data_IF_383752423210
#
_entry.id   IF_383752423210
#
_cell.length_a   1.000
_cell.length_b   1.000
_cell.length_c   1.000
_cell.angle_alpha   90.00
_cell.angle_beta   90.00
_cell.angle_gamma   90.00
#
_symmetry.space_group_name_H-M   'P 1'
#
loop_
_entity.id
_entity.type
_entity.pdbx_description
1 polymer ?
#
# COMPACT_ATOMS: atom_id res chain seq x y z
N UNK A 1 13.35 -13.30 -7.41
CA UNK A 1 12.28 -13.78 -7.27
C UNK A 1 11.07 -13.27 -8.24
N UNK A 2 10.82 -14.61 -8.44
CA UNK A 2 9.28 -14.20 -9.84
C UNK A 2 8.39 -13.29 -9.19
N UNK A 3 8.05 -12.48 -10.13
CA UNK A 3 7.11 -12.10 -9.87
C UNK A 3 5.64 -12.65 -9.75
N UNK A 4 4.85 -12.32 -8.78
CA UNK A 4 3.52 -13.24 -8.44
C UNK A 4 2.38 -12.50 -9.58
N UNK A 5 2.32 -13.33 -10.27
CA UNK A 5 1.46 -13.17 -11.61
C UNK A 5 0.18 -12.80 -11.12
N UNK A 6 -0.66 -11.90 -10.78
CA UNK A 6 -1.87 -12.00 -10.15
C UNK A 6 -3.08 -11.96 -11.64
N UNK A 7 -3.41 -13.35 -12.17
CA UNK A 7 -4.62 -13.28 -12.88
C UNK A 7 -5.78 -13.19 -12.13
N UNK A 8 -6.75 -11.66 -12.00
CA UNK A 8 -7.77 -11.66 -11.73
C UNK A 8 -9.23 -12.69 -12.58
N UNK A 9 -9.32 -13.66 -11.89
CA UNK A 9 -10.27 -14.30 -12.89
C UNK A 9 -11.91 -13.76 -11.95
N UNK A 10 -12.75 -13.19 -12.21
CA UNK A 10 -13.96 -13.20 -11.85
C UNK A 10 -14.75 -14.08 -11.65
N UNK A 11 -15.17 -14.30 -10.13
CA UNK A 11 -16.51 -15.05 -10.15
C UNK A 11 -17.36 -13.86 -9.95
N UNK A 12 -18.59 -14.13 -10.79
CA UNK A 12 -19.34 -12.81 -11.98
C UNK A 12 -20.26 -13.62 -12.08
N UNK A 13 -20.95 -14.58 -11.60
CA UNK A 13 -22.78 -15.33 -12.00
C UNK A 13 -23.69 -13.81 -11.87
N UNK A 14 -23.51 -13.19 -10.89
CA UNK A 14 -24.83 -12.11 -10.68
C UNK A 14 -24.06 -10.72 -11.24
N UNK A 15 -22.88 -10.60 -11.96
CA UNK A 15 -22.35 -9.42 -12.26
C UNK A 15 -22.26 -9.63 -13.81
N UNK A 16 -22.63 -10.69 -14.31
CA UNK A 16 -22.60 -11.14 -15.35
C UNK A 16 -24.01 -11.11 -15.78
N UNK A 17 -25.05 -11.70 -15.04
CA UNK A 17 -26.02 -11.88 -15.39
C UNK A 17 -26.91 -10.07 -15.37
N UNK A 18 -26.41 -9.36 -14.23
CA UNK A 18 -26.77 -8.23 -14.32
C UNK A 18 -26.30 -7.22 -15.84
N UNK A 19 -24.58 -7.72 -16.03
CA UNK A 19 -24.34 -7.24 -17.62
C UNK A 19 -25.20 -7.54 -18.56
N UNK A 20 -25.90 -8.78 -18.41
CA UNK A 20 -26.71 -9.20 -19.64
C UNK A 20 -28.09 -8.47 -19.41
N UNK A 21 -28.43 -8.74 -18.46
CA UNK A 21 -30.22 -7.76 -17.87
C UNK A 21 -29.88 -6.36 -18.59
N UNK A 22 -28.86 -5.67 -18.66
CA UNK A 22 -28.51 -4.30 -19.17
C UNK A 22 -28.11 -4.26 -20.59
N UNK A 23 -27.36 -5.19 -20.85
CA UNK A 23 -27.15 -5.41 -22.66
C UNK A 23 -28.77 -5.60 -23.13
N UNK A 24 -29.66 -6.94 -22.81
CA UNK A 24 -30.94 -7.20 -23.52
C UNK A 24 -31.38 -6.33 -23.16
N UNK A 25 -32.14 -6.24 -22.13
CA UNK A 25 -33.50 -4.97 -21.83
C UNK A 25 -33.30 -3.71 -21.59
N UNK A 26 -31.77 -3.23 -21.30
CA UNK A 26 -31.86 -1.75 -21.83
C UNK A 26 -30.85 -1.22 -22.94
N UNK A 27 -30.55 -2.16 -23.86
CA UNK A 27 -30.21 -2.24 -25.14
C UNK A 27 -28.64 -1.47 -25.04
N UNK A 28 -27.91 -1.36 -23.89
CA UNK A 28 -26.80 -0.78 -23.27
C UNK A 28 -25.73 -1.26 -24.21
N UNK A 29 -24.57 -0.56 -24.60
CA UNK A 29 -23.47 -0.85 -25.71
C UNK A 29 -22.88 -1.66 -24.78
N UNK A 30 -22.60 -2.88 -24.73
CA UNK A 30 -21.82 -4.01 -23.86
C UNK A 30 -20.50 -3.28 -23.89
N UNK A 31 -20.16 -3.53 -24.82
CA UNK A 31 -18.29 -3.09 -24.94
C UNK A 31 -18.05 -2.05 -24.37
N UNK A 32 -18.68 -0.58 -24.71
CA UNK A 32 -18.35 0.03 -23.34
C UNK A 32 -19.14 -0.19 -22.72
N UNK A 33 -20.05 -0.50 -21.88
CA UNK A 33 -20.36 -0.51 -20.25
C UNK A 33 -19.47 -1.13 -19.82
N UNK A 34 -18.57 -2.56 -20.37
CA UNK A 34 -17.35 -3.51 -19.71
C UNK A 34 -16.36 -2.32 -19.49
N UNK A 35 -16.10 -1.34 -20.22
CA UNK A 35 -14.81 -0.84 -20.54
C UNK A 35 -15.03 0.53 -19.23
N UNK A 36 -16.13 0.85 -19.11
CA UNK A 36 -16.38 1.68 -18.07
C UNK A 36 -16.52 1.37 -16.54
N UNK A 37 -17.23 -0.51 -16.18
CA UNK A 37 -16.91 -0.85 -15.50
C UNK A 37 -15.37 -1.28 -15.20
N UNK A 38 -14.85 -1.82 -15.88
CA UNK A 38 -13.23 -1.83 -15.79
C UNK A 38 -12.73 -0.72 -14.89
N UNK A 39 -12.61 0.11 -15.28
CA UNK A 39 -12.50 1.71 -15.45
C UNK A 39 -13.22 2.18 -13.46
N UNK A 40 -14.07 1.59 -13.16
CA UNK A 40 -14.36 2.07 -12.13
C UNK A 40 -13.51 1.07 -11.02
N UNK A 41 -13.55 -0.22 -11.68
CA UNK A 41 -13.16 -1.36 -10.73
C UNK A 41 -11.54 -0.88 -10.33
N UNK A 42 -10.90 -0.55 -11.81
CA UNK A 42 -8.99 -0.16 -11.52
C UNK A 42 -9.71 1.27 -9.83
N UNK A 43 -9.90 1.91 -10.44
CA UNK A 43 -10.63 3.26 -9.58
C UNK A 43 -11.07 2.67 -8.28
N UNK A 44 -11.48 1.90 -7.78
CA UNK A 44 -12.18 1.04 -6.18
C UNK A 44 -10.69 0.61 -5.97
N UNK A 45 -9.87 -0.22 -6.72
CA UNK A 45 -9.01 -0.97 -6.22
C UNK A 45 -7.75 0.21 -5.97
N UNK A 46 -7.68 1.49 -6.73
CA UNK A 46 -6.09 2.26 -6.12
C UNK A 46 -6.88 3.08 -4.97
N UNK A 47 -7.86 3.08 -4.79
CA UNK A 47 -8.09 3.84 -3.43
C UNK A 47 -8.21 2.98 -2.26
N UNK A 48 -8.05 1.63 -2.68
CA UNK A 48 -7.81 0.78 -1.29
C UNK A 48 -6.53 -0.49 -1.15
N UNK A 49 -5.50 0.28 -2.36
CA UNK A 49 -4.44 -0.04 -1.79
C UNK A 49 -3.62 0.95 -1.77
N UNK A 50 -2.83 0.56 -0.14
CA UNK A 50 -2.03 1.51 0.48
C UNK A 50 -0.95 2.46 -0.46
N UNK A 51 -0.67 3.97 0.16
CA UNK A 51 -0.53 4.59 1.35
C UNK A 51 -2.17 5.02 1.54
N UNK A 52 -2.74 5.53 2.70
CA UNK A 52 -3.95 6.43 3.30
C UNK A 52 -3.69 7.15 3.92
N UNK A 53 -3.89 8.56 3.74
CA UNK A 53 -3.84 9.83 5.29
C UNK A 53 -4.64 9.04 5.90
N UNK A 54 -4.07 8.83 7.15
CA UNK A 54 -5.27 8.88 8.41
C UNK A 54 -6.28 9.98 8.25
N UNK A 55 -7.51 9.55 7.73
CA UNK A 55 -8.85 11.24 8.21
C UNK A 55 -8.58 11.11 9.24
N UNK A 56 -8.82 12.20 9.83
CA UNK A 56 -9.09 12.43 11.80
C UNK A 56 -10.30 11.96 11.38
N UNK A 57 -11.57 11.60 11.18
CA UNK A 57 -12.24 10.80 11.39
C UNK A 57 -12.70 9.90 10.40
N UNK A 58 -11.75 8.91 10.93
CA UNK A 58 -11.78 7.34 10.01
C UNK A 58 -12.91 7.06 11.12
N UNK A 59 -14.37 7.72 10.76
CA UNK A 59 -15.84 7.07 11.44
C UNK A 59 -16.57 6.02 10.92
N UNK A 60 -16.44 5.44 9.85
CA UNK A 60 -16.49 4.09 9.42
C UNK A 60 -15.47 2.96 8.80
N UNK A 61 -15.62 1.73 9.35
CA UNK A 61 -15.02 0.78 8.87
C UNK A 61 -14.48 0.09 7.11
N UNK A 62 -15.82 1.30 6.16
CA UNK A 62 -15.41 1.11 4.94
C UNK A 62 -14.66 2.23 4.26
N UNK A 63 -14.76 3.23 4.63
CA UNK A 63 -14.29 4.70 4.17
C UNK A 63 -12.79 4.65 3.41
N UNK A 64 -12.16 3.30 2.49
CA UNK A 64 -11.29 4.12 1.47
C UNK A 64 -11.09 4.88 0.64
N UNK A 65 -10.10 5.78 0.65
CA UNK A 65 -9.90 7.15 0.42
C UNK A 65 -10.97 7.24 -1.10
N UNK A 66 -11.27 8.77 -0.91
CA UNK A 66 -12.10 9.16 -1.75
C UNK A 66 -11.56 9.15 -3.29
N UNK A 67 -10.26 9.16 -2.99
CA UNK A 67 -9.27 9.61 -4.72
C UNK A 67 -8.59 8.64 -4.65
N UNK A 68 -7.71 8.85 -5.96
CA UNK A 68 -6.76 7.96 -6.49
C UNK A 68 -5.27 8.17 -6.10
N UNK A 69 -5.41 8.75 -4.90
CA UNK A 69 -4.21 8.93 -3.75
C UNK A 69 -4.04 10.28 -3.94
N UNK A 70 -4.07 11.16 -2.57
CA UNK A 70 -3.37 12.77 -2.48
C UNK A 70 -2.53 13.05 -2.00
N UNK A 71 -2.07 14.13 -1.94
CA UNK A 71 -0.80 14.52 -1.21
C UNK A 71 -0.71 14.30 0.47
N UNK A 72 -2.00 14.25 0.81
CA UNK A 72 -2.15 13.82 2.05
C UNK A 72 -1.47 12.11 2.09
N UNK A 73 -2.60 11.87 1.30
CA UNK A 73 -2.01 9.99 1.12
C UNK A 73 -0.48 9.81 0.76
N UNK A 74 0.41 10.59 -0.03
CA UNK A 74 1.65 10.18 -0.12
C UNK A 74 2.64 10.84 1.24
N UNK A 75 2.34 11.67 1.73
CA UNK A 75 3.01 11.89 3.12
C UNK A 75 2.89 10.52 4.24
N UNK A 76 1.60 10.43 4.38
CA UNK A 76 1.22 9.13 4.70
C UNK A 76 1.69 8.26 4.90
N UNK A 77 2.42 8.30 3.70
CA UNK A 77 3.54 6.95 3.12
C UNK A 77 4.81 7.05 3.82
N UNK A 78 5.18 8.66 3.57
CA UNK A 78 6.77 8.85 3.75
C UNK A 78 6.74 9.02 5.72
N UNK A 79 5.58 9.42 5.98
CA UNK A 79 5.71 9.16 7.74
C UNK A 79 5.62 7.72 8.20
N UNK A 80 4.99 6.85 7.66
CA UNK A 80 5.06 4.99 7.72
C UNK A 80 6.21 4.75 7.16
N UNK A 81 6.71 5.33 6.16
CA UNK A 81 8.61 4.50 5.86
C UNK A 81 9.39 4.95 7.12
N UNK A 82 9.32 5.93 7.79
CA UNK A 82 9.58 7.05 8.62
C UNK A 82 9.99 6.20 9.82
N UNK A 83 8.72 6.32 10.18
CA UNK A 83 8.03 5.45 11.67
C UNK A 83 8.73 4.08 11.97
N UNK A 84 8.71 3.21 10.51
CA UNK A 84 9.16 1.90 9.91
C UNK A 84 11.09 1.63 10.45
N UNK A 85 11.74 2.86 9.74
CA UNK A 85 12.91 2.34 9.33
C UNK A 85 13.49 3.57 11.23
N UNK A 86 12.91 4.08 11.39
CA UNK A 86 13.38 4.89 13.21
C UNK A 86 12.98 3.97 13.74
N UNK A 87 12.35 2.87 13.94
CA UNK A 87 12.10 1.38 15.00
C UNK A 87 13.44 0.62 14.82
N UNK A 88 13.89 -0.06 13.91
CA UNK A 88 15.55 -0.29 13.74
C UNK A 88 16.32 0.06 13.09
N UNK A 89 16.36 1.40 13.06
CA UNK A 89 17.40 2.14 12.78
C UNK A 89 17.64 3.84 13.62
N UNK A 90 18.76 3.79 14.04
CA UNK A 90 19.19 5.53 14.61
C UNK A 90 20.15 5.85 13.68
N UNK A 91 20.10 6.88 13.75
CA UNK A 91 21.13 8.13 13.39
C UNK A 91 22.01 9.04 13.76
N UNK A 92 23.33 9.68 13.43
CA UNK A 92 24.14 10.39 14.17
C UNK A 92 25.10 10.76 13.14
N UNK A 93 25.79 11.94 13.64
CA UNK A 93 26.92 12.21 12.77
C UNK A 93 28.01 11.34 12.53
N UNK A 94 28.51 11.26 11.48
CA UNK A 94 29.86 10.35 10.96
C UNK A 94 30.63 10.70 11.86
N UNK A 95 31.46 11.63 12.20
CA UNK A 95 32.41 11.78 13.10
C UNK A 95 32.49 11.16 14.41
N UNK A 96 31.00 11.47 15.22
CA UNK A 96 30.31 10.82 16.64
C UNK A 96 30.67 9.56 16.09
N UNK A 97 30.32 8.76 15.44
CA UNK A 97 29.92 7.40 15.13
C UNK A 97 31.54 6.97 14.64
N UNK A 98 32.62 7.85 14.48
CA UNK A 98 33.78 6.80 13.95
C UNK A 98 34.48 7.34 15.48
N UNK A 99 34.48 8.00 16.01
CA UNK A 99 34.70 8.32 16.72
C UNK A 99 34.54 6.96 18.27
N UNK A 100 33.37 7.07 18.46
CA UNK A 100 32.91 5.85 19.03
C UNK A 100 33.23 4.56 18.47
N UNK A 101 33.46 4.14 17.39
CA UNK A 101 33.85 2.50 16.58
C UNK A 101 35.49 2.94 17.14
N UNK A 102 35.95 3.77 16.83
CA UNK A 102 37.48 3.91 17.23
C UNK A 102 37.96 3.23 19.01
N UNK A 103 36.76 4.45 20.01
CA UNK A 103 36.87 4.19 21.21
C UNK A 103 36.34 2.83 21.78
N UNK A 104 35.55 2.14 21.32
CA UNK A 104 34.74 1.20 21.89
C UNK A 104 34.89 0.03 21.33
N UNK A 105 35.21 0.11 19.55
CA UNK A 105 34.90 -0.66 18.49
C UNK A 105 34.31 -1.02 18.22
N UNK A 106 33.54 -1.95 17.23
CA UNK A 106 32.55 -1.85 16.18
C UNK A 106 31.70 -2.87 16.23
N UNK A 107 31.70 -4.00 18.24
CA UNK A 107 31.01 -5.04 18.17
C UNK A 107 30.31 -4.91 19.73
N UNK A 108 28.57 -4.66 19.26
CA UNK A 108 27.64 -4.93 20.25
C UNK A 108 27.93 -3.72 21.77
N UNK A 109 27.70 -2.51 21.52
CA UNK A 109 28.04 -1.38 22.55
C UNK A 109 26.69 -1.63 23.44
N UNK A 110 26.75 -2.26 24.68
CA UNK A 110 25.95 -2.14 25.80
C UNK A 110 26.49 -1.46 26.55
N UNK A 111 26.38 -0.25 27.07
CA UNK A 111 26.25 -0.08 28.49
C UNK A 111 25.34 1.19 28.44
N UNK A 112 24.70 1.39 29.88
CA UNK A 112 24.45 1.87 30.69
C UNK A 112 24.54 2.40 32.34
N UNK A 113 24.45 2.87 32.58
CA UNK A 113 24.25 2.93 34.35
C UNK A 113 23.05 4.21 35.07
N UNK A 114 22.01 3.71 35.30
CA UNK A 114 21.10 4.82 36.11
C UNK A 114 21.64 3.92 37.41
N UNK A 115 22.41 5.32 38.61
CA UNK A 115 22.49 5.43 39.65
C UNK A 115 21.09 6.11 40.31
N UNK A 116 20.14 6.39 40.93
CA UNK A 116 19.27 6.78 41.30
C UNK A 116 19.69 7.83 42.20
N UNK A 117 20.07 8.91 41.68
CA UNK A 117 21.10 9.88 42.49
C UNK A 117 22.13 10.51 42.28
N UNK A 118 22.58 10.21 40.98
CA UNK A 118 23.84 9.87 39.68
C UNK A 118 23.20 11.03 38.68
N UNK A 119 23.74 12.34 38.23
CA UNK A 119 23.78 13.37 37.20
C UNK A 119 23.91 13.03 35.95
N UNK A 120 24.37 11.95 35.81
CA UNK A 120 25.09 11.49 34.07
C UNK A 120 24.42 10.24 33.54
N UNK A 121 23.51 10.37 33.05
CA UNK A 121 22.89 9.16 32.05
C UNK A 121 23.16 9.58 31.43
N UNK A 122 24.13 7.67 30.54
CA UNK A 122 24.05 7.47 28.92
C UNK A 122 23.33 5.68 29.06
N UNK A 123 22.89 5.76 28.26
CA UNK A 123 22.36 4.19 27.81
C UNK A 123 22.09 4.53 25.94
N UNK A 124 23.10 4.01 25.70
CA UNK A 124 23.07 3.66 24.23
C UNK A 124 23.03 2.19 23.59
N UNK A 125 21.82 1.98 23.61
CA UNK A 125 21.73 0.32 23.21
C UNK A 125 21.81 0.64 21.90
N UNK A 126 22.51 -0.32 21.19
CA UNK A 126 23.16 0.07 19.51
C UNK A 126 23.57 -1.61 18.88
N UNK A 127 23.12 -2.21 18.50
CA UNK A 127 23.50 -3.28 18.27
C UNK A 127 25.03 -3.45 17.16
N UNK A 128 25.06 -2.55 15.96
CA UNK A 128 25.80 -2.20 15.40
C UNK A 128 26.09 -1.05 14.91
N UNK A 129 27.06 -0.53 13.90
CA UNK A 129 26.91 0.44 13.30
C UNK A 129 27.42 0.03 12.09
N UNK A 130 26.98 0.67 10.79
CA UNK A 130 26.93 0.58 9.45
C UNK A 130 26.94 1.88 9.13
N UNK A 131 28.24 1.93 8.16
CA UNK A 131 28.67 3.34 7.21
C UNK A 131 27.74 4.03 5.55
N UNK A 132 27.12 3.01 5.23
CA UNK A 132 26.83 2.30 3.89
C UNK A 132 24.99 1.64 3.75
N UNK A 133 24.73 2.61 2.72
CA UNK A 133 22.84 2.28 2.57
C UNK A 133 22.95 0.40 2.17
N UNK A 134 23.77 -0.04 1.86
CA UNK A 134 23.57 -1.59 1.26
C UNK A 134 23.47 -2.36 2.73
N UNK A 135 24.22 -2.03 4.06
CA UNK A 135 24.21 -2.59 4.91
C UNK A 135 22.90 -2.46 5.82
N UNK A 136 22.36 -0.99 5.75
CA UNK A 136 21.12 -0.50 6.76
C UNK A 136 19.92 -1.05 5.72
N UNK A 137 20.52 -1.31 4.43
CA UNK A 137 18.94 -2.19 3.36
C UNK A 137 19.27 -3.65 4.16
N UNK A 138 20.28 -4.35 3.89
CA UNK A 138 20.30 -5.37 4.59
C UNK A 138 19.55 -5.53 5.67
N UNK A 139 20.02 -5.11 6.67
CA UNK A 139 19.35 -4.97 8.14
C UNK A 139 18.15 -4.77 8.04
N UNK A 140 17.43 -3.56 7.34
CA UNK A 140 16.33 -3.27 7.59
C UNK A 140 14.98 -4.73 6.81
N UNK A 141 15.78 -4.90 5.95
CA UNK A 141 15.01 -6.58 5.26
C UNK A 141 14.78 -7.53 6.26
N UNK A 142 16.08 -8.00 7.24
CA UNK A 142 16.23 -8.98 7.76
C UNK A 142 14.96 -8.16 9.24
N UNK A 143 14.64 -7.22 9.48
CA UNK A 143 13.88 -7.09 10.64
C UNK A 143 12.49 -6.74 9.69
N UNK A 144 12.21 -7.07 8.69
CA UNK A 144 10.77 -6.96 7.85
C UNK A 144 10.24 -8.28 8.21
N UNK A 145 8.71 -8.24 9.24
CA UNK A 145 7.87 -9.37 9.20
C UNK A 145 7.19 -10.13 8.09
N UNK A 146 6.54 -11.42 7.82
CA UNK A 146 5.58 -11.48 6.71
C UNK A 146 4.96 -10.68 5.93
N UNK A 147 4.66 -9.56 7.03
CA UNK A 147 3.62 -8.03 6.08
C UNK A 147 4.08 -7.19 5.91
N UNK A 148 5.66 -7.71 5.39
CA UNK A 148 6.65 -6.22 5.08
C UNK A 148 7.52 -5.06 5.78
N UNK A 149 6.58 -5.00 6.87
CA UNK A 149 6.84 -4.39 7.92
C UNK A 149 7.51 -4.84 9.27
N UNK A 150 8.48 -3.65 10.05
CA UNK A 150 8.98 -3.81 11.10
C UNK A 150 8.21 -4.55 12.27
N UNK A 151 8.06 -5.39 12.90
CA UNK A 151 7.26 -5.79 14.31
C UNK A 151 7.06 -4.30 15.10
N UNK A 152 5.90 -3.90 15.37
CA UNK A 152 6.00 -2.71 16.35
C UNK A 152 6.19 -3.13 18.05
N UNK A 153 7.32 -3.50 17.96
CA UNK A 153 7.73 -3.32 19.25
C UNK A 153 7.29 -2.83 20.38
N UNK A 154 6.71 -1.66 20.54
CA UNK A 154 5.90 -1.01 21.12
C UNK A 154 4.82 -1.54 21.33
N UNK A 155 3.99 -2.24 20.34
CA UNK A 155 2.77 -2.89 20.43
C UNK A 155 2.21 -4.61 20.70
N UNK A 156 3.31 -4.96 20.51
CA UNK A 156 3.20 -6.52 20.32
C UNK A 156 3.05 -7.28 21.75
N UNK A 157 3.66 -7.06 22.52
CA UNK A 157 3.23 -6.98 24.26
C UNK A 157 4.13 -8.33 24.30
N UNK A 158 4.54 -9.21 23.59
CA UNK A 158 5.84 -10.04 23.53
C UNK A 158 7.14 -9.45 23.60
N UNK A 159 7.75 -8.77 24.63
CA UNK A 159 8.40 -8.36 25.35
C UNK A 159 9.43 -9.58 25.05
N UNK A 160 9.94 -9.89 23.65
CA UNK A 160 10.96 -11.02 23.87
C UNK A 160 12.70 -10.44 24.59
N UNK A 161 12.37 -10.81 25.72
CA UNK A 161 13.28 -9.50 26.94
C UNK A 161 15.11 -10.08 26.58
N UNK A 162 15.52 -8.88 25.92
CA UNK A 162 16.87 -9.26 26.12
C UNK A 162 17.10 -9.30 27.30
N UNK A 163 18.72 -9.73 27.54
CA UNK A 163 19.00 -10.49 29.01
C UNK A 163 19.14 -8.66 29.82
N UNK A 164 19.41 -7.90 29.48
CA UNK A 164 19.65 -6.79 29.92
C UNK A 164 19.09 -5.85 30.80
N UNK A 165 18.07 -6.12 31.27
CA UNK A 165 17.59 -4.96 31.81
C UNK A 165 16.57 -5.40 33.17
N UNK A 166 16.70 -6.46 34.12
CA UNK A 166 15.95 -7.11 35.16
C UNK A 166 15.09 -6.21 35.93
N UNK A 167 15.79 -5.04 36.22
CA UNK A 167 15.43 -4.43 37.69
C UNK A 167 14.64 -3.49 37.71
N UNK A 168 14.42 -2.76 36.47
CA UNK A 168 13.59 -1.23 36.57
C UNK A 168 12.02 -1.58 35.33
N UNK A 169 11.76 -2.60 35.56
CA UNK A 169 10.16 -2.76 35.27
C UNK A 169 10.17 -2.39 33.64
N UNK A 170 10.84 -2.03 32.67
CA UNK A 170 10.99 -1.47 31.34
C UNK A 170 11.71 -2.11 30.06
N UNK A 171 11.31 -3.82 29.75
CA UNK A 171 11.86 -4.26 29.05
C UNK A 171 11.53 -3.56 27.37
N UNK A 172 13.36 -3.39 26.99
CA UNK A 172 13.07 -3.05 25.45
C UNK A 172 14.28 -3.13 24.77
N UNK A 173 14.76 -4.49 24.31
CA UNK A 173 16.02 -4.60 24.09
C UNK A 173 16.08 -4.29 22.70
N UNK A 174 16.54 -2.94 22.65
CA UNK A 174 16.66 -1.81 20.96
C UNK A 174 17.78 -2.53 20.19
N UNK A 175 17.28 -3.50 19.30
CA UNK A 175 18.24 -4.08 18.49
C UNK A 175 18.21 -2.56 16.92
N UNK A 176 18.92 -2.25 17.48
CA UNK A 176 19.06 -0.81 16.83
C UNK A 176 20.44 -0.64 15.84
N UNK A 177 20.28 -0.88 14.69
CA UNK A 177 21.74 0.16 13.53
C UNK A 177 21.90 1.17 13.61
N UNK A 178 22.85 1.51 13.85
CA UNK A 178 23.10 3.09 13.69
C UNK A 178 24.10 3.00 12.79
N UNK A 179 23.98 4.34 11.93
CA UNK A 179 24.60 4.94 10.74
C UNK A 179 24.62 6.50 10.50
N UNK A 180 25.29 6.89 9.72
CA UNK A 180 25.56 8.21 9.34
C UNK A 180 24.51 8.57 8.93
N UNK A 181 23.94 10.12 9.69
CA UNK A 181 22.84 10.96 9.03
C UNK A 181 22.98 10.89 7.31
N UNK A 182 23.89 11.38 6.77
CA UNK A 182 23.49 10.81 4.99
C UNK A 182 23.29 9.06 4.60
N UNK A 183 23.84 8.44 5.24
CA UNK A 183 23.50 7.24 5.14
C UNK A 183 21.56 6.81 5.05
N UNK A 184 21.52 7.47 6.20
CA UNK A 184 20.08 6.92 6.83
C UNK A 184 18.77 7.74 6.13
N UNK A 185 19.53 9.36 5.90
CA UNK A 185 18.33 10.19 5.14
C UNK A 185 18.53 10.11 3.66
N UNK A 186 19.47 9.04 3.13
CA UNK A 186 19.83 8.69 1.62
C UNK A 186 19.23 7.77 1.98
N UNK A 187 18.83 6.91 2.52
CA UNK A 187 17.97 5.40 1.86
C UNK A 187 17.02 6.19 2.07
N UNK A 188 16.40 6.57 3.26
CA UNK A 188 14.92 7.16 2.98
C UNK A 188 14.68 7.78 2.17
N UNK A 189 15.13 8.43 1.45
CA UNK A 189 14.88 9.36 0.15
C UNK A 189 14.83 8.13 -1.13
N UNK A 190 15.40 6.73 -1.02
CA UNK A 190 15.23 5.68 -2.04
C UNK A 190 13.85 4.85 -1.70
N UNK A 191 13.61 4.92 -0.32
CA UNK A 191 12.39 4.39 0.07
C UNK A 191 10.92 4.80 -0.20
N UNK A 192 11.58 6.44 0.09
CA UNK A 192 10.21 7.31 -0.64
C UNK A 192 9.81 7.00 -2.41
N UNK A 193 10.90 6.83 -3.06
CA UNK A 193 11.09 6.37 -3.97
C UNK A 193 9.91 4.90 -4.41
N UNK A 194 9.70 4.24 -3.90
CA UNK A 194 8.91 2.63 -3.97
C UNK A 194 7.27 3.60 -3.07
N UNK A 195 7.20 4.73 -2.72
CA UNK A 195 6.06 5.19 -2.70
C UNK A 195 4.98 5.03 -3.72
N UNK A 196 3.62 4.43 -3.63
CA UNK A 196 3.17 4.64 -4.65
C UNK A 196 3.09 3.08 -5.80
N UNK A 197 4.17 2.24 -5.27
CA UNK A 197 4.96 1.11 -6.09
C UNK A 197 3.43 0.07 -6.04
N UNK A 198 2.41 -0.16 -5.22
CA UNK A 198 1.13 -1.23 -5.01
C UNK A 198 0.29 -0.71 -6.12
N UNK A 199 0.50 0.90 -5.89
CA UNK A 199 -1.00 1.24 -6.50
C UNK A 199 -0.88 1.65 -8.16
N UNK A 200 0.39 1.41 -8.23
CA UNK A 200 0.86 1.13 -9.51
C UNK A 200 1.00 0.00 -10.42
N UNK A 201 -0.06 -1.26 -9.97
CA UNK A 201 0.21 -2.16 -10.43
C UNK A 201 -0.94 -2.21 -11.61
N UNK A 202 -1.52 -1.29 -11.67
CA UNK A 202 -2.84 -1.06 -12.65
C UNK A 202 -2.40 0.34 -13.34
N UNK A 203 -1.36 1.04 -13.34
CA UNK A 203 -1.24 2.26 -14.39
C UNK A 203 -1.42 2.27 -15.79
N UNK A 204 -0.90 0.39 -16.62
CA UNK A 204 -1.18 0.49 -18.14
C UNK A 204 -2.47 0.38 -18.33
N UNK A 205 -3.39 -0.54 -17.58
CA UNK A 205 -4.68 -0.59 -17.84
C UNK A 205 -5.22 0.42 -17.60
N UNK A 206 -5.28 1.22 -17.00
CA UNK A 206 -6.20 2.59 -15.96
C UNK A 206 -5.50 3.47 -17.48
N UNK A 207 -4.37 3.51 -18.13
CA UNK A 207 -3.83 4.49 -18.94
C UNK A 207 -5.13 4.13 -20.51
N UNK A 208 -5.01 3.01 -20.60
CA UNK A 208 -5.20 2.03 -21.70
C UNK A 208 -7.31 2.67 -21.40
N UNK A 209 -8.00 2.77 -20.34
CA UNK A 209 -9.38 2.53 -20.08
C UNK A 209 -9.41 4.39 -20.02
N UNK A 210 -8.28 5.07 -20.60
CA UNK A 210 -8.47 7.05 -20.33
C UNK A 210 -9.05 7.51 -19.14
N UNK A 211 -8.47 6.83 -18.03
CA UNK A 211 -7.97 7.19 -16.66
C UNK A 211 -7.01 8.47 -16.49
N UNK A 212 -7.25 9.92 -16.38
CA UNK A 212 -6.81 11.12 -16.78
C UNK A 212 -5.98 11.37 -15.89
N UNK A 213 -6.40 10.96 -14.44
CA UNK A 213 -6.30 11.83 -13.11
C UNK A 213 -4.91 10.78 -11.98
N UNK A 214 -4.53 10.28 -12.17
CA UNK A 214 -3.59 9.40 -11.92
C UNK A 214 -2.56 10.51 -11.47
N UNK A 215 -1.96 10.06 -10.35
CA UNK A 215 -0.96 11.12 -9.47
C UNK A 215 0.31 10.71 -10.00
N UNK A 216 1.15 11.48 -10.46
CA UNK A 216 2.85 11.52 -10.74
C UNK A 216 3.54 10.32 -9.87
N UNK A 217 3.27 10.31 -8.73
CA UNK A 217 4.42 9.86 -7.71
C UNK A 217 3.34 8.18 -7.71
N UNK A 218 2.34 7.86 -8.44
CA UNK A 218 1.77 6.47 -8.71
C UNK A 218 2.53 5.94 -10.17
N UNK A 219 2.02 7.14 -10.97
CA UNK A 219 2.75 7.11 -12.67
C UNK A 219 4.19 6.70 -12.71
N UNK A 220 4.67 7.02 -11.78
CA UNK A 220 6.78 6.95 -11.94
C UNK A 220 6.73 5.49 -11.90
N UNK A 221 6.57 4.82 -11.49
CA UNK A 221 6.33 3.01 -11.45
C UNK A 221 6.10 2.16 -12.90
N UNK A 222 5.37 2.84 -13.39
CA UNK A 222 5.94 2.51 -14.80
C UNK A 222 4.44 1.55 -15.11
N UNK A 223 4.44 0.70 -16.45
CA UNK A 223 3.40 -0.14 -16.47
C UNK A 223 3.65 -1.46 -16.34
N UNK A 224 3.51 -1.62 -14.71
CA UNK A 224 3.73 -3.16 -13.76
C UNK A 224 2.10 -3.69 -14.08
N UNK A 225 1.56 -3.21 -15.64
CA UNK A 225 -0.19 -4.41 -15.62
C UNK A 225 -0.23 -4.38 -17.15
N UNK A 226 -1.28 -4.84 -17.24
CA UNK A 226 -1.58 -5.09 -18.79
C UNK A 226 -3.21 -5.14 -19.11
N UNK A 227 -3.55 -4.65 -20.06
CA UNK A 227 -4.96 -4.60 -20.24
C UNK A 227 -5.32 -5.49 -21.88
N UNK A 228 -6.41 -6.67 -22.16
CA UNK A 228 -6.76 -6.59 -23.45
C UNK A 228 -8.40 -6.64 -23.35
N UNK A 229 -8.91 -6.49 -24.90
CA UNK A 229 -10.51 -6.88 -24.68
C UNK A 229 -10.00 -8.08 -25.49
N UNK A 230 -11.16 -9.55 -25.38
CA UNK A 230 -11.17 -10.52 -25.43
C UNK A 230 -12.53 -11.10 -26.01
N UNK A 231 -13.27 -11.56 -26.99
CA UNK A 231 -14.64 -11.71 -27.37
C UNK A 231 -15.26 -10.98 -28.75
N UNK A 232 -16.50 -12.04 -28.99
CA UNK A 232 -17.45 -11.35 -29.55
C UNK A 232 -18.31 -9.80 -29.11
N UNK A 233 -19.29 -9.75 -29.75
CA UNK A 233 -20.58 -9.00 -29.41
C UNK A 233 -21.14 -9.66 -28.54
N UNK A 234 -21.01 -10.89 -28.96
CA UNK A 234 -22.16 -11.66 -27.62
C UNK A 234 -21.68 -12.08 -26.04
N UNK A 235 -19.88 -12.52 -26.11
CA UNK A 235 -18.85 -12.74 -25.56
C UNK A 235 -17.83 -12.33 -24.76
N UNK A 236 -17.79 -10.78 -24.62
CA UNK A 236 -16.85 -9.56 -24.71
C UNK A 236 -16.19 -9.90 -23.03
N UNK A 237 -14.89 -10.39 -22.79
CA UNK A 237 -14.33 -10.36 -22.05
C UNK A 237 -12.96 -9.09 -21.72
N UNK A 238 -13.10 -8.57 -20.75
CA UNK A 238 -12.27 -7.70 -20.40
C UNK A 238 -11.06 -8.27 -19.45
N UNK A 239 -9.78 -9.11 -19.92
CA UNK A 239 -8.64 -9.56 -19.21
C UNK A 239 -7.40 -7.96 -18.63
N UNK A 240 -7.81 -7.93 -16.86
CA UNK A 240 -7.03 -6.98 -16.53
C UNK A 240 -6.07 -7.56 -15.97
N UNK A 241 -4.57 -7.19 -15.76
CA UNK A 241 -3.64 -8.05 -15.24
C UNK A 241 -2.54 -7.00 -14.20
N UNK A 242 -2.52 -7.46 -12.86
CA UNK A 242 -1.44 -6.38 -12.50
C UNK A 242 -0.47 -7.20 -11.95
N UNK A 243 0.94 -6.61 -12.05
CA UNK A 243 1.85 -7.32 -11.14
C UNK A 243 1.95 -6.66 -9.84
N UNK A 244 1.75 -6.94 -8.70
CA UNK A 244 1.93 -6.37 -7.27
C UNK A 244 2.89 -7.27 -6.44
N UNK A 245 3.70 -6.45 -6.10
CA UNK A 245 5.24 -7.35 -5.47
C UNK A 245 4.56 -6.84 -3.78
N UNK A 246 3.67 -6.38 -3.60
CA UNK A 246 3.10 -6.16 -2.22
C UNK A 246 2.30 -7.27 -1.58
N UNK A 247 2.83 -7.37 -0.46
CA UNK A 247 1.64 -8.58 0.56
C UNK A 247 0.41 -7.88 0.83
N UNK A 248 -0.98 -8.90 0.69
CA UNK A 248 -2.04 -8.44 0.61
C UNK A 248 -2.56 -7.77 -0.72
N UNK A 249 -2.21 -7.65 -1.73
CA UNK A 249 -2.52 -6.59 -2.79
C UNK A 249 -3.25 -7.87 -3.05
N UNK A 250 -3.30 -9.37 -2.91
CA UNK A 250 -5.21 -9.95 -3.30
C UNK A 250 -5.99 -9.30 -2.85
N UNK A 251 -6.16 -9.19 -1.52
CA UNK A 251 -6.90 -8.98 -0.55
C UNK A 251 -7.88 -7.28 -1.25
N UNK A 252 -6.94 -6.46 -1.27
CA UNK A 252 -6.98 -5.09 -2.35
C UNK A 252 -8.13 -5.10 -3.23
N UNK A 253 -7.50 -6.29 -4.04
CA UNK A 253 -8.29 -6.79 -5.63
C UNK A 253 -9.65 -7.27 -5.01
N UNK A 254 -9.80 -8.23 -4.28
CA UNK A 254 -11.18 -9.11 -4.02
C UNK A 254 -12.17 -7.71 -3.30
N UNK A 255 -11.84 -7.17 -2.31
CA UNK A 255 -12.66 -6.38 -1.74
C UNK A 255 -12.93 -4.93 -2.85
N UNK A 256 -11.98 -4.67 -3.56
CA UNK A 256 -12.22 -3.81 -5.01
C UNK A 256 -13.36 -4.38 -5.45
N UNK A 257 -13.46 -5.42 -6.04
CA UNK A 257 -13.95 -6.04 -6.98
C UNK A 257 -15.55 -6.35 -5.87
N UNK A 258 -15.34 -6.93 -4.70
CA UNK A 258 -16.92 -7.25 -4.17
C UNK A 258 -17.78 -5.83 -3.99
N UNK A 259 -17.21 -4.56 -3.72
CA UNK A 259 -17.70 -3.58 -3.52
C UNK A 259 -17.87 -3.11 -5.35
N UNK A 260 -17.74 -2.95 -6.05
CA UNK A 260 -17.93 -2.62 -7.35
C UNK A 260 -18.74 -3.66 -8.06
N UNK A 261 -18.83 -4.89 -7.61
CA UNK A 261 -20.00 -5.71 -8.42
C UNK A 261 -21.59 -5.08 -7.48
N UNK A 262 -21.24 -4.89 -5.76
CA UNK A 262 -22.42 -4.34 -5.31
C UNK A 262 -22.78 -3.06 -5.56
N UNK A 263 -21.93 -2.21 -5.79
CA UNK A 263 -22.45 -0.60 -6.60
C UNK A 263 -23.37 -0.88 -7.95
N UNK A 264 -22.62 -1.89 -8.78
CA UNK A 264 -23.08 -2.44 -9.93
C UNK A 264 -24.78 -2.44 -10.22
N UNK A 265 -24.68 -3.38 -9.29
CA UNK A 265 -26.12 -4.31 -9.43
C UNK A 265 -27.10 -3.48 -8.79
N UNK A 266 -26.36 -2.57 -7.50
CA UNK A 266 -27.67 -1.40 -6.91
C UNK A 266 -27.92 -0.44 -8.11
N UNK A 267 -26.99 0.20 -8.89
CA UNK A 267 -26.77 1.09 -9.82
C UNK A 267 -28.12 0.24 -11.04
N UNK A 268 -28.12 -0.80 -11.56
CA UNK A 268 -28.41 -1.58 -12.14
C UNK A 268 -30.35 -1.45 -12.34
N UNK A 269 -30.43 -2.10 -10.85
CA UNK A 269 -31.82 -1.79 -10.28
C UNK A 269 -32.32 -0.74 -9.94
N UNK A 270 -31.73 0.14 -10.10
CA UNK A 270 -32.15 2.09 -9.69
C UNK A 270 -32.56 2.11 -11.23
N UNK A 271 -31.76 1.58 -12.23
CA UNK A 271 -32.09 2.38 -14.02
C UNK A 271 -33.41 1.53 -14.28
N UNK A 272 -32.90 0.66 -13.86
CA UNK A 272 -34.70 -0.76 -14.56
C UNK A 272 -35.89 0.11 -13.24
N UNK A 273 -35.67 0.06 -12.05
CA UNK A 273 -37.13 0.91 -11.86
C UNK A 273 -37.52 2.12 -12.35
N UNK A 274 -36.36 2.98 -13.13
CA UNK A 274 -37.06 3.95 -13.44
C UNK A 274 -37.13 3.96 -14.30
N UNK A 275 -36.80 2.95 -15.46
CA UNK A 275 -37.31 2.78 -17.05
C UNK A 275 -38.64 2.02 -16.68
N UNK A 276 -38.54 1.01 -16.04
CA UNK A 276 -40.42 0.46 -15.87
C UNK A 276 -41.33 1.54 -15.58
N UNK A 277 -40.82 2.79 -14.59
CA UNK A 277 -41.68 3.54 -14.46
C UNK A 277 -41.73 4.97 -15.58
N UNK A 278 -41.05 4.91 -15.77
CA UNK A 278 -40.78 6.30 -17.14
C UNK A 278 -40.88 6.09 -18.51
N UNK A 279 -40.38 5.22 -18.77
CA UNK A 279 -39.98 4.16 -20.19
C UNK A 279 -38.95 5.08 -20.81
N UNK A 280 -38.05 5.66 -20.08
CA UNK A 280 -36.89 6.66 -19.68
C UNK A 280 -35.58 6.00 -19.09
N UNK A 281 -34.40 5.79 -19.69
CA UNK A 281 -33.22 5.38 -18.76
C UNK A 281 -32.55 6.73 -18.45
N UNK A 282 -32.89 6.87 -17.31
CA UNK A 282 -32.03 8.18 -16.56
C UNK A 282 -30.25 7.34 -16.13
N UNK A 283 -29.57 7.65 -16.80
CA UNK A 283 -27.98 7.68 -16.55
C UNK A 283 -27.26 8.59 -17.14
N UNK A 284 -26.20 8.72 -16.42
CA UNK A 284 -24.65 9.71 -16.45
C UNK A 284 -23.94 8.40 -17.59
N UNK A 285 -24.17 7.19 -17.55
CA UNK A 285 -23.41 5.94 -18.55
C UNK A 285 -22.99 6.51 -19.66
N UNK A 286 -21.99 6.49 -20.68
CA UNK A 286 -22.62 7.04 -21.89
C UNK A 286 -22.45 5.99 -22.29
N UNK A 287 -22.46 4.30 -21.43
CA UNK A 287 -22.92 2.60 -22.07
C UNK A 287 -24.52 2.72 -22.45
N UNK A 288 -25.24 3.80 -22.22
CA UNK A 288 -26.71 3.52 -22.49
C UNK A 288 -27.35 4.68 -22.66
N UNK A 289 -26.32 5.83 -23.99
CA UNK A 289 -26.57 6.87 -24.56
C UNK A 289 -26.54 6.17 -25.85
N UNK A 290 -27.53 5.53 -26.75
CA UNK A 290 -27.52 5.13 -27.82
C UNK A 290 -28.55 5.94 -28.53
#
# INVERSE_FOLDING_TARGET
RQGVNLTIKFDDLKFRAALQDAVVQLKANGPELVKEEARLFIGEYMKRSPPFAKSSKQSSKNEYGKNFGTKEDYEAGKNAITGDLAQIAGHAERGYLQWVSDTFGNTQINQQLFKKGSKKPYLIDWNAIAYNIGELAKFHRSKLSRYGRPPNIYKTGKKEGGTATKDIGRWVAREKLMVPNETYFGYLKQLYGYIGAAKASFNAAAFALGMKRIPPWVRRHGDLGNYSEQGDASNFNIIISGQSKVPGAQRAVDEALAIRAKKFVAELNRIMKGFAATGKILTRRKSFNT
#
